data_IF_318885740754
#
_entry.id   IF_318885740754
#
_cell.length_a   1.000
_cell.length_b   1.000
_cell.length_c   1.000
_cell.angle_alpha   90.00
_cell.angle_beta   90.00
_cell.angle_gamma   90.00
#
_symmetry.space_group_name_H-M   'P 1'
#
loop_
_entity.id
_entity.type
_entity.pdbx_description
1 polymer ?
#
# COMPACT_ATOMS: atom_id res chain seq x y z
N UNK A 1 -3.17 -7.42 -3.05
CA UNK A 1 -1.59 -6.64 -3.48
C UNK A 1 -2.15 -4.97 -4.03
N UNK A 2 -1.17 -3.99 -3.82
CA UNK A 2 -1.47 -2.78 -4.16
C UNK A 2 -0.27 -2.27 -4.35
N UNK A 3 0.02 -1.90 -6.02
CA UNK A 3 0.94 -1.27 -6.01
C UNK A 3 0.61 0.49 -6.73
N UNK A 4 1.53 1.11 -6.00
CA UNK A 4 0.99 2.85 -5.72
C UNK A 4 2.64 3.24 -6.32
N UNK A 5 2.34 4.82 -6.40
CA UNK A 5 3.91 5.75 -6.53
C UNK A 5 2.81 6.86 -6.85
N UNK A 6 2.85 8.05 -5.81
CA UNK A 6 2.92 9.10 -6.03
C UNK A 6 1.22 9.58 -6.13
N UNK A 7 0.06 9.12 -5.22
CA UNK A 7 -1.30 8.72 -5.26
C UNK A 7 -1.51 8.74 -4.06
N UNK A 8 -1.23 9.72 -2.58
CA UNK A 8 -1.89 9.59 -1.58
C UNK A 8 -2.98 9.58 -1.24
N UNK A 9 -3.75 10.91 -1.58
CA UNK A 9 -5.43 10.91 -1.78
C UNK A 9 -6.10 9.84 -2.18
N UNK A 10 -5.47 8.61 -3.30
CA UNK A 10 -6.34 8.25 -4.13
C UNK A 10 -6.33 6.56 -2.72
N UNK A 11 -4.95 6.22 -2.44
CA UNK A 11 -4.23 5.54 -1.73
C UNK A 11 -5.37 5.50 -0.14
N UNK A 12 -5.17 6.29 0.60
CA UNK A 12 -5.82 7.20 1.64
C UNK A 12 -7.92 6.27 1.54
N UNK A 13 -8.17 7.27 0.68
CA UNK A 13 -9.10 6.64 0.04
C UNK A 13 -9.81 5.08 -0.26
N UNK A 14 -9.09 4.40 -0.80
CA UNK A 14 -9.10 2.60 -1.21
C UNK A 14 -8.94 2.09 0.11
N UNK A 15 -7.48 2.42 0.89
CA UNK A 15 -7.51 1.91 2.29
C UNK A 15 -8.72 2.26 3.36
N UNK A 16 -9.05 3.11 3.36
CA UNK A 16 -10.32 3.73 4.57
C UNK A 16 -11.48 3.03 4.15
N UNK A 17 -11.52 2.92 3.09
CA UNK A 17 -12.85 1.50 2.18
C UNK A 17 -12.85 0.45 2.88
N UNK A 18 -11.74 -0.19 2.95
CA UNK A 18 -10.97 -1.60 2.92
C UNK A 18 -11.17 -1.78 4.42
N UNK A 19 -10.76 -0.39 5.38
CA UNK A 19 -11.01 -0.61 6.72
C UNK A 19 -12.35 -1.02 7.30
N UNK A 20 -13.15 -0.24 6.43
CA UNK A 20 -15.03 -0.50 6.96
C UNK A 20 -15.44 -1.79 6.48
N UNK A 21 -14.81 -2.79 6.02
CA UNK A 21 -14.77 -3.73 5.24
C UNK A 21 -15.54 -4.50 6.54
N UNK A 22 -16.74 -4.62 6.75
CA UNK A 22 -17.48 -5.39 7.91
C UNK A 22 -17.52 -6.78 8.13
N UNK A 23 -16.50 -7.79 8.65
CA UNK A 23 -16.75 -9.17 8.57
C UNK A 23 -15.53 -9.85 7.91
N UNK A 24 -14.33 -9.04 7.15
CA UNK A 24 -13.20 -10.09 7.27
C UNK A 24 -12.28 -9.04 7.39
N UNK A 25 -11.07 -10.27 8.01
CA UNK A 25 -9.88 -9.99 8.68
C UNK A 25 -8.99 -9.65 6.91
N UNK A 26 -9.16 -8.64 6.16
CA UNK A 26 -8.54 -8.16 5.65
C UNK A 26 -6.84 -7.62 5.63
N UNK A 27 -6.01 -8.27 5.04
CA UNK A 27 -4.95 -7.88 4.83
C UNK A 27 -4.36 -6.92 3.71
N UNK A 28 -3.78 -5.73 3.76
CA UNK A 28 -3.86 -4.94 2.58
C UNK A 28 -2.11 -5.27 2.69
N UNK A 29 -1.30 -5.14 1.30
CA UNK A 29 -0.17 -5.44 1.65
C UNK A 29 -0.02 -4.36 0.64
N UNK A 30 1.05 -3.14 0.48
CA UNK A 30 0.75 -1.81 -0.60
C UNK A 30 2.70 -1.66 -0.46
N UNK A 31 2.76 -1.58 -2.06
CA UNK A 31 4.46 -1.28 -2.28
C UNK A 31 4.27 -0.11 -2.94
N UNK A 32 4.58 0.56 -2.55
CA UNK A 32 4.85 2.30 -2.53
C UNK A 32 6.38 1.90 -3.57
N UNK A 33 6.28 2.26 -5.04
CA UNK A 33 7.42 2.17 -6.31
C UNK A 33 8.27 3.25 -6.23
N UNK A 34 8.41 4.22 -5.11
CA UNK A 34 9.22 5.76 -4.82
C UNK A 34 8.63 7.07 -4.69
N UNK A 35 7.78 6.61 -4.00
CA UNK A 35 6.63 8.49 -4.42
C UNK A 35 7.27 8.95 -3.66
N UNK A 36 7.26 10.29 -4.04
CA UNK A 36 7.74 11.62 -3.27
C UNK A 36 6.47 12.60 -2.71
N UNK A 37 5.21 12.25 -2.51
CA UNK A 37 3.89 12.86 -2.35
C UNK A 37 3.81 12.13 -1.09
N UNK A 38 2.99 12.84 -0.19
CA UNK A 38 2.63 12.30 1.24
C UNK A 38 2.39 10.95 1.19
N UNK A 39 2.54 9.91 0.04
CA UNK A 39 2.17 8.64 0.83
C UNK A 39 3.09 7.52 1.27
N UNK A 40 4.36 8.03 1.40
CA UNK A 40 5.04 7.56 2.45
C UNK A 40 4.78 7.42 4.11
N UNK A 41 4.29 8.87 4.38
CA UNK A 41 3.80 9.23 5.86
C UNK A 41 2.56 8.73 5.85
N UNK A 42 1.37 8.31 4.76
CA UNK A 42 -0.20 7.34 4.82
C UNK A 42 0.23 6.30 5.33
N UNK A 43 1.76 5.25 4.93
CA UNK A 43 2.10 4.03 5.01
C UNK A 43 2.93 4.14 6.59
N UNK A 44 3.44 4.94 7.23
CA UNK A 44 3.77 4.48 7.60
C UNK A 44 2.66 5.43 8.93
N UNK A 45 1.89 5.60 8.64
CA UNK A 45 0.79 6.33 9.77
C UNK A 45 -0.08 4.89 9.68
N UNK A 46 -0.06 4.42 8.54
CA UNK A 46 -1.46 3.39 8.51
C UNK A 46 -2.77 3.50 8.77
N UNK A 47 -3.53 2.90 8.64
CA UNK A 47 -5.34 2.81 8.84
C UNK A 47 -5.84 2.00 9.85
N UNK A 48 -6.63 2.61 10.72
CA UNK A 48 -7.27 2.21 11.95
C UNK A 48 -8.00 1.10 11.37
N UNK A 49 -7.61 -0.21 11.73
CA UNK A 49 -8.79 -1.36 11.29
C UNK A 49 -8.28 -2.35 10.39
N UNK A 50 -7.05 -1.76 9.94
CA UNK A 50 -6.69 -2.45 8.57
C UNK A 50 -5.43 -3.26 9.14
N UNK A 51 -5.15 -4.17 8.55
CA UNK A 51 -3.84 -4.84 8.94
C UNK A 51 -3.45 -4.28 7.08
N UNK A 52 -1.93 -3.21 7.71
CA UNK A 52 -1.54 -2.78 6.16
C UNK A 52 0.22 -3.71 6.80
N UNK A 53 0.80 -3.62 5.30
CA UNK A 53 2.00 -4.03 5.27
C UNK A 53 2.74 -3.14 4.14
N UNK A 54 3.07 -2.58 4.40
CA UNK A 54 4.03 -1.43 2.84
C UNK A 54 5.40 -2.07 2.61
N UNK A 55 5.72 -1.97 1.47
CA UNK A 55 7.09 -2.39 0.98
C UNK A 55 7.04 -0.64 0.34
N UNK A 56 8.89 -0.27 -0.02
CA UNK A 56 9.06 0.58 -0.60
C UNK A 56 10.70 0.41 -1.11
N UNK A 57 10.22 0.97 -2.92
CA UNK A 57 11.12 0.90 -3.69
C UNK A 57 11.75 2.18 -3.62
N UNK A 58 13.29 2.02 -2.88
CA UNK A 58 13.88 3.53 -3.27
C UNK A 58 15.18 3.30 -3.62
N UNK A 59 16.27 3.47 -5.01
CA UNK A 59 14.61 4.67 -5.89
C UNK A 59 13.45 3.53 -6.70
N UNK A 60 13.08 4.24 -7.47
CA UNK A 60 11.58 3.89 -8.16
C UNK A 60 11.86 2.28 -9.04
N UNK A 61 11.97 1.26 -9.00
CA UNK A 61 12.05 -0.14 -10.01
C UNK A 61 10.96 -0.23 -10.89
N UNK A 62 9.73 0.69 -11.19
CA UNK A 62 8.82 0.29 -11.89
C UNK A 62 7.76 -0.71 -11.52
N UNK A 63 6.13 -1.00 -12.28
CA UNK A 63 5.29 -1.30 -11.93
C UNK A 63 4.96 -2.89 -12.04
N UNK A 64 6.01 -3.46 -12.68
CA UNK A 64 6.01 -4.73 -12.84
C UNK A 64 7.27 -5.35 -11.92
N UNK A 65 7.95 -4.41 -11.35
CA UNK A 65 8.80 -5.08 -9.97
C UNK A 65 7.90 -4.88 -8.78
N UNK A 66 7.48 -4.10 -9.05
CA UNK A 66 6.71 -3.51 -7.14
C UNK A 66 5.56 -4.21 -7.35
N UNK A 67 4.98 -4.69 -8.22
CA UNK A 67 3.88 -6.21 -8.16
C UNK A 67 4.36 -7.43 -8.06
N UNK A 68 5.76 -7.71 -8.78
CA UNK A 68 6.03 -8.95 -8.40
C UNK A 68 7.12 -9.03 -6.62
N UNK A 69 7.35 -7.90 -6.33
CA UNK A 69 7.14 -7.82 -5.02
C UNK A 69 5.76 -7.70 -3.72
N UNK A 70 4.88 -7.43 -4.46
CA UNK A 70 3.57 -7.51 -3.80
C UNK A 70 3.46 -9.00 -3.95
N UNK A 71 3.43 -10.03 -4.85
CA UNK A 71 3.04 -10.97 -4.80
C UNK A 71 4.14 -12.45 -3.78
N UNK A 72 5.07 -11.72 -3.68
CA UNK A 72 6.38 -12.52 -3.15
C UNK A 72 6.09 -12.35 -1.42
N UNK A 73 5.58 -11.12 -1.24
CA UNK A 73 5.36 -10.67 0.47
C UNK A 73 3.89 -11.16 0.03
N UNK A 74 3.32 -12.02 -0.02
CA UNK A 74 1.40 -12.56 0.25
C UNK A 74 1.89 -14.14 -0.07
N UNK A 75 2.99 -14.68 -0.02
CA UNK A 75 2.67 -16.31 0.10
C UNK A 75 3.94 -16.22 1.57
#
# INVERSE_FOLDING_TARGET
MIATRDRAARLEALLGSLAAQAGATVQAIVVDDGSADGTPELLERGVEGLHLRALRHDPPRGPADARNAGWRAAH
#
